data_IF_627053080475
#
_entry.id   IF_627053080475
#
_cell.length_a   1.000
_cell.length_b   1.000
_cell.length_c   1.000
_cell.angle_alpha   90.00
_cell.angle_beta   90.00
_cell.angle_gamma   90.00
#
_symmetry.space_group_name_H-M   'P 1'
#
loop_
_entity.id
_entity.type
_entity.pdbx_description
1 polymer ?
#
# COMPACT_ATOMS: atom_id res chain seq x y z
N UNK A 1 -14.52 -1.12 -1.85
CA UNK A 1 -14.42 -2.53 -1.28
C UNK A 1 -13.36 -3.20 -1.72
N UNK A 2 -12.37 -4.43 -1.49
CA UNK A 2 -11.43 -4.70 -2.17
C UNK A 2 -11.49 -5.94 -2.54
N UNK A 3 -11.66 -6.24 -3.78
CA UNK A 3 -11.88 -7.33 -4.55
C UNK A 3 -11.57 -8.75 -3.65
N UNK A 4 -11.44 -9.83 -3.70
CA UNK A 4 -11.54 -10.99 -3.02
C UNK A 4 -9.65 -11.72 -3.72
N UNK A 5 -9.93 -10.84 -5.08
CA UNK A 5 -8.48 -11.62 -6.02
C UNK A 5 -7.30 -10.95 -5.27
N UNK A 6 -8.00 -9.48 -4.82
CA UNK A 6 -6.47 -8.55 -4.72
C UNK A 6 -6.30 -8.84 -3.46
N UNK A 7 -6.97 -8.89 -2.42
CA UNK A 7 -6.73 -9.74 -0.91
C UNK A 7 -5.86 -10.57 -1.10
N UNK A 8 -6.36 -11.69 -2.02
CA UNK A 8 -5.35 -12.63 -1.97
C UNK A 8 -3.59 -12.87 -2.66
N UNK A 9 -4.02 -11.87 -3.25
CA UNK A 9 -2.20 -11.11 -3.79
C UNK A 9 -2.04 -10.25 -2.40
N UNK A 10 -2.12 -9.57 -1.87
CA UNK A 10 -1.72 -8.97 -0.90
C UNK A 10 -1.62 -10.51 -0.01
N UNK A 11 -1.86 -11.20 0.91
CA UNK A 11 -2.34 -12.16 1.38
C UNK A 11 -0.55 -13.01 0.95
N UNK A 12 -0.58 -13.35 -0.38
CA UNK A 12 1.00 -13.88 -1.10
C UNK A 12 2.25 -12.58 -0.72
N UNK A 13 1.79 -11.62 -0.77
CA UNK A 13 2.89 -10.64 -0.23
C UNK A 13 2.99 -10.36 0.98
N UNK A 14 2.14 -10.65 1.75
CA UNK A 14 2.99 -11.23 3.56
C UNK A 14 2.04 -10.11 3.99
N UNK A 15 1.02 -9.80 4.01
CA UNK A 15 -0.34 -9.15 4.50
C UNK A 15 -1.20 -10.57 5.00
N UNK A 16 -1.21 -9.80 6.42
CA UNK A 16 -2.10 -11.10 7.06
C UNK A 16 -3.42 -11.04 6.55
N UNK A 17 -4.02 -12.01 7.04
CA UNK A 17 -5.68 -12.62 6.28
C UNK A 17 -6.53 -12.21 7.59
N UNK A 18 -5.90 -11.40 8.35
CA UNK A 18 -7.49 -10.80 9.49
C UNK A 18 -7.85 -9.64 8.56
N UNK A 19 -9.04 -9.10 9.11
CA UNK A 19 -10.26 -8.61 8.67
C UNK A 19 -9.61 -7.19 9.02
N UNK A 20 -9.29 -6.61 10.28
CA UNK A 20 -7.94 -5.18 10.47
C UNK A 20 -7.19 -5.05 9.34
N UNK A 21 -6.50 -6.32 8.95
CA UNK A 21 -5.01 -6.10 8.08
C UNK A 21 -5.49 -6.00 6.47
N UNK A 22 -6.53 -6.11 6.26
CA UNK A 22 -7.36 -6.41 5.11
C UNK A 22 -7.69 -4.80 4.55
N UNK A 23 -8.26 -4.81 5.77
CA UNK A 23 -9.44 -2.96 6.07
C UNK A 23 -7.67 -1.92 5.34
N UNK A 24 -6.75 -2.27 6.10
CA UNK A 24 -5.61 -1.43 5.70
C UNK A 24 -4.90 -1.41 4.65
N UNK A 25 -4.78 -2.81 4.05
CA UNK A 25 -4.53 -2.73 2.60
C UNK A 25 -5.68 -2.73 1.20
N UNK A 26 -6.80 -1.76 2.18
CA UNK A 26 -7.48 -1.12 1.25
C UNK A 26 -7.05 0.02 1.47
N UNK A 27 -6.89 1.17 2.48
CA UNK A 27 -6.42 2.10 2.85
C UNK A 27 -5.17 2.71 2.04
N UNK A 28 -4.05 1.74 2.13
CA UNK A 28 -2.98 1.94 1.26
C UNK A 28 -2.88 1.26 -0.35
N UNK A 29 -3.62 1.34 -0.98
CA UNK A 29 -4.06 1.20 -2.04
C UNK A 29 -4.78 1.89 -2.78
N UNK A 30 -5.98 1.85 -2.59
CA UNK A 30 -7.28 2.74 -3.00
C UNK A 30 -7.27 4.29 -2.25
N UNK A 31 -6.29 4.82 -1.38
CA UNK A 31 -6.34 6.01 -0.80
C UNK A 31 -5.94 7.01 -2.09
N UNK A 32 -6.27 8.50 -1.53
CA UNK A 32 -6.04 9.77 -2.70
C UNK A 32 -4.94 10.34 -1.91
N UNK A 33 -4.61 10.09 -0.67
CA UNK A 33 -3.42 10.70 -0.01
C UNK A 33 -2.26 9.77 0.06
N UNK A 34 -0.90 9.94 -0.17
CA UNK A 34 0.00 8.65 0.45
C UNK A 34 -0.21 8.32 1.86
N UNK A 35 -0.43 6.89 1.74
CA UNK A 35 -0.46 6.83 3.00
C UNK A 35 0.91 6.60 4.10
N UNK A 36 0.60 7.06 5.30
CA UNK A 36 1.91 6.78 6.55
C UNK A 36 1.14 5.88 7.36
N UNK A 37 2.26 5.02 7.20
CA UNK A 37 2.13 3.36 7.81
C UNK A 37 2.73 3.56 9.43
N UNK A 38 1.99 3.42 10.43
CA UNK A 38 2.42 3.11 12.00
C UNK A 38 2.43 2.00 12.14
N UNK A 39 3.71 1.29 11.64
CA UNK A 39 4.04 0.24 11.93
C UNK A 39 5.30 -0.30 12.86
N UNK A 40 5.66 -0.18 14.03
CA UNK A 40 6.52 -0.87 14.56
C UNK A 40 7.06 -2.21 14.84
N UNK A 41 6.50 -3.05 13.90
CA UNK A 41 6.49 -4.76 13.95
C UNK A 41 7.28 -4.39 12.01
N UNK A 42 7.47 -3.20 11.54
CA UNK A 42 7.96 -3.73 10.09
C UNK A 42 7.03 -4.51 9.44
N UNK A 43 5.83 -4.58 9.35
CA UNK A 43 4.94 -5.38 8.73
C UNK A 43 4.18 -4.47 7.35
N UNK A 44 3.96 -3.82 7.62
CA UNK A 44 3.26 -2.93 6.16
C UNK A 44 4.54 -2.65 5.86
N UNK A 45 5.99 -2.28 6.13
CA UNK A 45 6.68 -2.44 5.51
C UNK A 45 7.03 -3.28 4.62
N UNK A 46 7.58 -4.77 5.04
CA UNK A 46 7.56 -5.72 4.42
C UNK A 46 6.75 -6.12 3.37
N UNK A 47 5.02 -6.04 3.34
CA UNK A 47 4.47 -6.10 2.60
C UNK A 47 4.54 -5.09 1.18
N UNK A 48 4.96 -3.38 1.98
CA UNK A 48 5.26 -3.15 0.62
C UNK A 48 5.92 -3.38 -0.13
N UNK A 49 7.52 -3.53 0.17
CA UNK A 49 8.44 -4.09 -0.09
C UNK A 49 8.41 -5.52 -0.98
N UNK A 50 7.23 -6.54 -0.64
CA UNK A 50 7.26 -7.24 -1.77
C UNK A 50 6.23 -6.85 -2.87
N UNK A 51 4.90 -6.34 -2.43
CA UNK A 51 4.19 -5.74 -3.57
C UNK A 51 4.53 -4.69 -4.62
N UNK A 52 5.80 -4.02 -4.23
CA UNK A 52 6.28 -2.96 -5.05
C UNK A 52 7.67 -4.01 -6.00
N UNK A 53 8.23 -5.27 -5.32
CA UNK A 53 9.01 -6.17 -5.89
C UNK A 53 9.69 -5.94 -7.60
N UNK A 54 8.28 -5.79 -8.20
CA UNK A 54 8.68 -5.79 -9.84
C UNK A 54 8.75 -4.47 -10.11
N UNK A 55 8.40 -3.41 -9.26
CA UNK A 55 7.93 -1.75 -9.92
C UNK A 55 9.61 -1.59 -9.35
N UNK A 56 10.65 -1.73 -9.20
CA UNK A 56 11.72 -1.23 -8.80
C UNK A 56 11.54 -0.09 -7.68
N UNK A 57 11.69 -0.56 -6.56
CA UNK A 57 10.73 -0.17 -5.35
C UNK A 57 11.93 0.95 -4.74
N UNK A 58 11.97 1.80 -4.56
CA UNK A 58 13.36 2.86 -3.95
C UNK A 58 12.14 3.11 -2.56
N UNK A 59 13.93 2.54 -1.94
CA UNK A 59 14.06 2.47 -0.08
C UNK A 59 15.04 3.82 0.56
N UNK A 60 14.26 4.49 1.03
CA UNK A 60 15.62 5.73 1.74
C UNK A 60 14.90 6.03 3.41
N UNK A 61 16.15 6.30 4.22
CA UNK A 61 16.15 7.10 5.92
C UNK A 61 15.64 8.56 4.72
N UNK A 62 14.76 9.62 5.91
CA UNK A 62 14.79 11.03 5.60
C UNK A 62 15.96 11.35 6.28
N UNK A 63 16.64 10.96 6.91
CA UNK A 63 18.01 10.96 7.37
C UNK A 63 19.08 11.15 6.48
N UNK A 64 18.85 10.79 5.09
CA UNK A 64 19.82 10.21 4.32
C UNK A 64 20.79 11.79 3.57
N UNK A 65 21.25 11.89 3.14
CA UNK A 65 21.63 13.05 2.58
C UNK A 65 21.42 13.05 1.37
N UNK A 66 20.20 13.89 0.45
CA UNK A 66 19.95 14.16 -0.72
C UNK A 66 18.87 12.76 -0.47
N UNK A 67 18.05 12.75 0.10
CA UNK A 67 16.68 11.90 -0.19
C UNK A 67 15.50 12.40 -0.95
N UNK A 68 15.72 13.55 -1.14
CA UNK A 68 15.02 14.80 -1.90
C UNK A 68 15.10 14.64 -3.51
N UNK A 69 16.13 14.41 -4.02
CA UNK A 69 17.05 14.19 -5.53
C UNK A 69 16.66 12.47 -5.77
N UNK A 70 16.34 11.64 -4.91
CA UNK A 70 15.88 10.37 -5.05
C UNK A 70 14.60 9.95 -5.55
N UNK A 71 13.57 11.27 -4.55
CA UNK A 71 12.00 11.47 -5.39
C UNK A 71 11.97 11.82 -6.03
N UNK A 72 12.36 13.32 -6.48
CA UNK A 72 12.76 14.16 -8.15
C UNK A 72 12.91 13.08 -9.00
N UNK A 73 13.82 12.14 -9.16
CA UNK A 73 14.14 11.15 -9.70
C UNK A 73 13.41 10.48 -10.30
N UNK A 74 12.34 9.26 -8.88
CA UNK A 74 11.19 8.96 -9.10
C UNK A 74 10.24 9.31 -9.58
N UNK A 75 9.75 10.21 -8.99
CA UNK A 75 8.87 11.06 -9.77
C UNK A 75 8.78 11.35 -11.29
N UNK A 76 9.97 11.70 -12.18
CA UNK A 76 9.98 11.51 -13.49
C UNK A 76 10.12 10.48 -13.85
N UNK A 77 10.34 9.52 -13.52
CA UNK A 77 10.65 7.85 -14.15
C UNK A 77 9.47 7.12 -13.23
N UNK A 78 8.54 7.65 -12.46
CA UNK A 78 6.97 7.03 -12.41
C UNK A 78 7.56 5.49 -11.48
N UNK A 79 8.66 5.69 -11.02
CA UNK A 79 8.75 4.48 -9.82
C UNK A 79 8.67 4.41 -8.63
N UNK A 80 7.98 3.92 -7.55
CA UNK A 80 7.52 3.90 -6.50
C UNK A 80 8.85 4.02 -5.32
N UNK A 81 8.57 4.75 -4.56
CA UNK A 81 9.32 5.11 -3.11
C UNK A 81 8.85 4.88 -1.97
N UNK A 82 9.52 4.20 -0.79
CA UNK A 82 9.46 3.68 0.29
C UNK A 82 10.28 4.73 1.42
N UNK A 83 9.78 5.62 2.03
CA UNK A 83 10.19 6.24 2.82
C UNK A 83 10.29 5.98 4.32
N UNK A 84 11.49 5.25 5.14
CA UNK A 84 11.37 4.61 6.44
C UNK A 84 11.73 5.51 7.14
N UNK A 85 11.56 4.93 8.41
CA UNK A 85 11.78 5.50 9.91
C UNK A 85 11.58 7.32 9.80
N UNK A 86 10.46 7.48 9.69
CA UNK A 86 9.49 9.07 9.51
C UNK A 86 9.17 9.34 10.90
N UNK A 87 10.02 10.33 11.09
CA UNK A 87 9.39 11.05 12.52
C UNK A 87 8.26 11.71 13.03
N UNK A 88 8.16 12.50 14.05
CA UNK A 88 6.78 12.91 14.28
C UNK A 88 6.49 14.14 13.23
N UNK A 89 7.93 15.17 13.05
CA UNK A 89 8.04 15.99 12.19
C UNK A 89 8.43 15.80 10.60
N UNK A 90 7.70 16.03 9.69
CA UNK A 90 8.10 15.81 8.26
C UNK A 90 8.80 16.92 7.53
N UNK A 91 10.08 16.76 7.05
CA UNK A 91 10.82 17.92 6.35
C UNK A 91 9.80 18.60 5.39
N UNK A 92 10.00 19.79 5.45
CA UNK A 92 8.45 21.10 4.60
C UNK A 92 8.91 21.08 3.44
N UNK A 93 10.11 20.45 2.38
CA UNK A 93 10.79 20.15 1.25
C UNK A 93 9.86 18.98 0.51
N UNK A 94 9.07 18.19 1.49
CA UNK A 94 8.26 16.94 0.74
C UNK A 94 6.77 17.77 0.99
N UNK A 95 5.94 18.87 1.55
CA UNK A 95 5.34 19.27 1.04
C UNK A 95 4.85 19.34 -0.20
N UNK A 96 5.09 20.07 -1.38
CA UNK A 96 4.22 19.36 -2.58
C UNK A 96 4.13 18.14 -3.22
N UNK A 97 4.93 17.07 -2.67
CA UNK A 97 5.08 15.89 -3.16
C UNK A 97 3.71 15.13 -2.21
N UNK A 98 3.73 15.64 -0.81
CA UNK A 98 2.67 15.10 0.32
C UNK A 98 1.05 16.03 -0.55
N UNK A 99 1.07 16.55 -0.73
CA UNK A 99 0.21 17.43 -1.05
C UNK A 99 -0.55 17.01 -2.76
N UNK A 100 0.64 16.33 -3.38
CA UNK A 100 0.50 16.36 -5.13
C UNK A 100 -0.26 17.87 -5.53
N UNK A 101 0.71 18.44 -5.37
CA UNK A 101 0.84 19.97 -6.26
C UNK A 101 1.19 19.63 -7.61
N UNK A 102 -0.01 19.06 -8.66
CA UNK A 102 0.28 18.76 -9.65
C UNK A 102 -0.20 19.71 -10.63
N UNK A 103 0.70 20.47 -11.45
CA UNK A 103 -0.32 21.29 -12.46
C UNK A 103 -0.21 20.85 -13.80
N UNK A 104 -1.45 20.61 -14.39
CA UNK A 104 -1.42 20.40 -16.25
C UNK A 104 -1.02 21.54 -16.87
N UNK A 105 0.45 21.69 -17.52
CA UNK A 105 0.79 22.54 -18.43
C UNK A 105 0.43 22.19 -20.08
N UNK A 106 -0.13 23.01 -20.91
CA UNK A 106 -0.56 21.62 -22.16
C UNK A 106 -0.30 20.07 -22.41
N UNK A 107 -1.20 19.70 -21.36
CA UNK A 107 -1.62 18.25 -21.54
C UNK A 107 -0.23 17.90 -21.11
N UNK A 108 1.12 18.11 -20.46
CA UNK A 108 1.80 17.45 -20.14
C UNK A 108 1.81 17.69 -18.16
N UNK A 109 1.67 16.68 -17.28
CA UNK A 109 1.41 17.32 -15.80
C UNK A 109 3.50 17.21 -15.15
N UNK A 110 2.79 18.15 -14.49
CA UNK A 110 4.51 18.51 -13.27
C UNK A 110 4.17 19.24 -12.33
N UNK A 111 5.41 18.85 -11.59
CA UNK A 111 5.65 19.48 -10.13
C UNK A 111 6.32 20.31 -9.54
N UNK A 112 6.08 21.35 -9.00
CA UNK A 112 7.28 22.08 -8.41
C UNK A 112 7.48 21.99 -6.90
N UNK A 113 8.98 21.59 -6.72
CA UNK A 113 9.78 20.94 -5.67
C UNK A 113 10.76 22.19 -5.64
N UNK A 114 10.37 23.29 -4.35
CA UNK A 114 11.44 24.08 -4.22
C UNK A 114 11.60 25.15 -5.71
N UNK A 115 12.99 25.33 -5.97
CA UNK A 115 12.88 25.80 -7.38
C UNK A 115 12.92 25.00 -8.72
N UNK A 116 12.77 23.96 -8.62
CA UNK A 116 12.70 23.08 -9.65
C UNK A 116 11.48 22.93 -10.09
N UNK A 117 11.33 22.77 -10.93
CA UNK A 117 10.30 22.08 -11.93
C UNK A 117 9.93 21.10 -12.43
N UNK A 118 9.49 19.21 -12.19
CA UNK A 118 9.90 18.54 -12.77
C UNK A 118 8.53 18.02 -13.59
N UNK A 119 8.63 16.92 -14.22
CA UNK A 119 7.89 16.33 -14.72
C UNK A 119 7.12 15.20 -14.02
N UNK A 120 5.62 14.99 -14.51
CA UNK A 120 5.46 14.13 -13.13
C UNK A 120 4.53 12.80 -13.80
N UNK A 121 4.83 12.06 -13.51
CA UNK A 121 4.72 11.00 -13.52
C UNK A 121 3.55 10.10 -13.29
N UNK A 122 2.06 9.80 -13.33
CA UNK A 122 1.13 9.16 -12.82
C UNK A 122 1.22 7.61 -12.23
N UNK A 123 2.54 6.82 -12.21
CA UNK A 123 2.73 5.62 -12.21
C UNK A 123 3.27 6.02 -10.58
N UNK A 124 3.83 7.41 -10.31
CA UNK A 124 4.77 7.43 -9.15
C UNK A 124 3.90 6.97 -7.84
N UNK A 125 4.29 6.13 -7.27
CA UNK A 125 3.60 5.84 -5.81
C UNK A 125 4.70 6.45 -4.92
N UNK A 126 3.87 7.10 -3.41
CA UNK A 126 5.11 7.05 -2.09
C UNK A 126 4.51 6.71 -0.94
N UNK A 127 5.11 6.28 -0.30
CA UNK A 127 4.61 5.46 0.65
C UNK A 127 5.85 5.87 2.11
N UNK A 128 5.27 6.04 2.85
CA UNK A 128 5.91 6.75 3.98
C UNK A 128 5.42 5.35 5.66
N UNK A 129 6.91 5.37 6.30
CA UNK A 129 6.69 4.21 7.23
C UNK A 129 7.39 4.39 8.88
N UNK A 130 6.94 4.54 9.73
CA UNK A 130 7.01 5.05 11.00
C UNK A 130 7.15 3.72 12.11
N UNK A 131 7.93 4.03 12.99
CA UNK A 131 8.40 2.53 13.91
C UNK A 131 7.97 3.25 15.07
N UNK A 132 7.64 4.81 15.27
CA UNK A 132 6.91 5.00 16.28
C UNK A 132 5.59 3.98 16.60
N UNK A 133 5.45 3.71 17.62
CA UNK A 133 3.87 3.08 17.88
C UNK A 133 2.85 3.90 18.54
N UNK A 134 2.95 5.29 18.71
CA UNK A 134 2.09 5.92 19.15
C UNK A 134 2.52 7.72 19.15
N UNK A 135 2.94 8.17 17.37
CA UNK A 135 3.32 9.30 17.30
C UNK A 135 2.25 10.02 17.29
N UNK A 136 2.50 11.11 17.44
CA UNK A 136 2.07 12.74 17.93
C UNK A 136 2.05 13.24 16.39
N UNK A 137 1.46 13.07 15.43
CA UNK A 137 1.24 13.89 13.94
C UNK A 137 0.07 15.22 14.05
N UNK A 138 1.11 15.62 13.87
CA UNK A 138 0.20 17.41 14.03
C UNK A 138 -0.89 17.47 13.00
N UNK A 139 -2.22 18.48 13.44
CA UNK A 139 -2.96 18.32 12.07
C UNK A 139 -2.89 18.48 10.54
N UNK A 140 -1.45 19.51 10.88
CA UNK A 140 -0.99 19.79 9.60
C UNK A 140 -0.85 18.33 8.59
N UNK A 141 0.30 17.39 9.07
CA UNK A 141 0.41 16.24 8.46
C UNK A 141 -0.48 15.26 8.16
N UNK A 142 -1.60 15.03 9.08
CA UNK A 142 -2.92 14.17 9.23
C UNK A 142 -4.21 15.09 7.90
N UNK A 143 -3.77 16.13 7.24
CA UNK A 143 -4.41 16.76 6.03
C UNK A 143 -3.66 15.82 4.84
N UNK A 144 -2.67 15.92 5.02
CA UNK A 144 -1.98 15.67 3.98
C UNK A 144 -1.65 14.25 3.62
N UNK A 145 -1.08 13.53 4.76
CA UNK A 145 -1.29 11.66 4.15
C UNK A 145 -2.95 11.30 5.08
N UNK A 146 -2.89 9.90 4.47
CA UNK A 146 -3.63 9.53 4.83
C UNK A 146 -2.57 8.37 5.90
N UNK A 147 -2.85 8.51 7.43
CA UNK A 147 -2.62 7.47 8.24
C UNK A 147 -3.53 6.46 8.50
N UNK A 148 -2.18 5.22 8.64
CA UNK A 148 -3.12 3.41 8.74
C UNK A 148 -2.46 2.95 9.84
N UNK A 149 -3.18 2.57 10.60
CA UNK A 149 -2.35 1.79 11.75
C UNK A 149 -1.93 0.44 11.61
N UNK A 150 -0.91 -0.16 11.35
CA UNK A 150 -0.40 -1.77 11.51
C UNK A 150 0.16 -2.01 12.99
N UNK A 151 -0.24 -1.13 13.79
CA UNK A 151 0.02 -1.77 15.18
C UNK A 151 -0.63 -3.00 15.21
N UNK A 152 -0.30 -4.36 15.48
CA UNK A 152 -0.75 -5.80 15.96
C UNK A 152 -1.42 -5.40 17.39
N UNK A 153 -2.39 -5.57 17.11
CA UNK A 153 -3.69 -5.85 18.62
C UNK A 153 -4.02 -7.34 19.03
N UNK A 154 -4.00 -7.67 20.01
CA UNK A 154 -4.06 -8.86 20.54
C UNK A 154 -5.26 -10.14 19.77
N UNK A 155 -6.14 -9.45 19.78
CA UNK A 155 -7.03 -9.91 18.62
C UNK A 155 -6.83 -10.27 17.32
N UNK A 156 -5.70 -9.57 16.49
CA UNK A 156 -5.55 -9.40 15.29
C UNK A 156 -4.46 -10.70 15.43
N UNK A 157 -3.24 -10.47 16.30
CA UNK A 157 -2.56 -11.69 16.80
C UNK A 157 -2.87 -12.68 17.11
N UNK A 158 -4.05 -13.28 18.14
CA UNK A 158 -4.69 -13.80 18.04
C UNK A 158 -5.05 -14.91 17.13
N UNK A 159 -5.95 -14.36 15.93
CA UNK A 159 -6.81 -14.87 14.75
C UNK A 159 -5.22 -15.04 13.78
N UNK A 160 -3.80 -14.28 13.83
CA UNK A 160 -2.92 -14.31 12.98
C UNK A 160 -2.50 -15.81 13.50
N UNK A 161 -2.14 -16.11 14.84
CA UNK A 161 -2.03 -17.29 15.45
C UNK A 161 -2.43 -18.51 15.45
N UNK A 162 -3.73 -18.49 15.45
CA UNK A 162 -5.25 -19.65 15.04
C UNK A 162 -4.44 -19.65 13.38
N UNK A 163 -4.29 -18.94 12.30
CA UNK A 163 -4.05 -19.32 10.73
C UNK A 163 -2.90 -20.38 10.96
N UNK A 164 -2.18 -19.62 11.54
CA UNK A 164 -0.39 -20.55 11.80
C UNK A 164 -0.75 -21.93 12.26
N UNK A 165 -1.23 -22.10 13.41
CA UNK A 165 -1.91 -23.44 14.18
C UNK A 165 -2.54 -24.57 13.33
N UNK A 166 -3.52 -23.88 12.58
CA UNK A 166 -4.12 -24.66 12.24
C UNK A 166 -3.61 -25.06 10.94
N UNK A 167 -2.95 -24.39 10.19
CA UNK A 167 -1.65 -24.44 8.63
C UNK A 167 -0.95 -25.99 9.37
N UNK A 168 -0.59 -25.98 10.72
CA UNK A 168 0.45 -27.15 11.12
C UNK A 168 -0.57 -28.38 10.98
N UNK A 169 -1.38 -27.71 12.77
CA UNK A 169 -1.83 -29.28 12.83
C UNK A 169 -2.81 -29.85 11.90
N UNK A 170 -3.67 -28.78 11.07
CA UNK A 170 -5.18 -29.27 10.06
C UNK A 170 -4.77 -29.09 8.66
N UNK A 171 -3.59 -29.22 7.86
CA UNK A 171 -3.35 -28.89 7.25
C UNK A 171 -4.35 -29.77 5.74
N UNK A 172 -4.87 -30.71 6.15
CA UNK A 172 -5.91 -31.08 5.20
C UNK A 172 -6.98 -30.16 5.01
N UNK A 173 -7.40 -29.51 6.31
CA UNK A 173 -8.49 -28.51 6.14
C UNK A 173 -8.17 -27.16 5.82
N UNK A 174 -7.12 -27.01 5.64
CA UNK A 174 -6.17 -25.11 4.81
C UNK A 174 -6.37 -25.82 3.38
N UNK A 175 -5.85 -27.33 2.86
CA UNK A 175 -5.79 -27.49 1.79
C UNK A 175 -7.57 -27.80 0.76
N UNK A 176 -8.53 -28.10 1.79
CA UNK A 176 -9.97 -28.34 1.13
C UNK A 176 -10.61 -26.22 1.24
N UNK A 177 -10.31 -25.51 2.32
CA UNK A 177 -10.61 -24.41 2.11
C UNK A 177 -9.75 -23.86 1.29
N UNK A 178 -8.94 -23.85 0.65
CA UNK A 178 -7.85 -23.42 -0.66
C UNK A 178 -8.71 -24.10 -1.60
N UNK A 179 -8.86 -25.20 -1.92
CA UNK A 179 -9.44 -25.59 -3.41
C UNK A 179 -11.13 -24.95 -3.35
N UNK A 180 -12.01 -25.03 -2.09
CA UNK A 180 -13.19 -24.28 -2.25
C UNK A 180 -13.19 -23.18 -2.78
N UNK A 181 -12.26 -22.01 -2.00
CA UNK A 181 -11.74 -20.97 -2.40
C UNK A 181 -11.36 -20.76 -4.35
N UNK A 182 -10.26 -21.71 -4.44
CA UNK A 182 -10.29 -22.07 -5.74
C UNK A 182 -11.68 -21.99 -6.53
N UNK A 183 -12.69 -22.95 -6.12
CA UNK A 183 -13.81 -23.43 -6.86
C UNK A 183 -14.58 -22.21 -7.36
N UNK A 184 -14.89 -21.61 -6.15
CA UNK A 184 -15.95 -20.16 -5.82
C UNK A 184 -16.01 -19.41 -6.43
N UNK A 185 -14.48 -19.28 -6.83
CA UNK A 185 -13.34 -18.01 -7.74
C UNK A 185 -13.74 -18.42 -9.64
N UNK A 186 -13.63 -19.76 -9.47
CA UNK A 186 -14.10 -20.41 -11.25
C UNK A 186 -15.18 -20.42 -10.89
N UNK A 187 -16.22 -20.24 -10.24
CA UNK A 187 -17.56 -20.06 -10.40
C UNK A 187 -18.04 -18.55 -10.80
N UNK A 188 -17.36 -17.68 -9.91
CA UNK A 188 -17.83 -16.17 -9.89
C UNK A 188 -17.12 -16.11 -11.54
N UNK A 189 -16.10 -16.14 -11.85
CA UNK A 189 -15.49 -16.00 -13.36
C UNK A 189 -16.54 -17.06 -14.66
N UNK A 190 -17.01 -17.64 -14.16
CA UNK A 190 -18.31 -18.43 -15.10
C UNK A 190 -19.21 -17.71 -15.41
N UNK A 191 -20.05 -17.23 -14.07
CA UNK A 191 -21.07 -16.32 -14.33
C UNK A 191 -20.71 -15.04 -14.65
N UNK A 192 -19.51 -14.45 -14.15
CA UNK A 192 -19.55 -13.05 -15.23
C UNK A 192 -19.25 -13.49 -16.82
N UNK A 193 -18.57 -14.30 -17.42
CA UNK A 193 -18.88 -14.76 -18.53
C UNK A 193 -20.23 -14.81 -19.50
N UNK A 194 -20.70 -15.84 -18.55
CA UNK A 194 -22.43 -16.00 -18.82
C UNK A 194 -23.20 -14.66 -18.95
N UNK A 195 -22.86 -13.72 -18.00
CA UNK A 195 -23.57 -12.62 -18.01
C UNK A 195 -23.11 -11.89 -19.23
N UNK A 196 -21.96 -11.65 -19.58
CA UNK A 196 -21.23 -11.23 -20.54
C UNK A 196 -21.73 -11.79 -22.02
N UNK A 197 -21.73 -12.81 -21.97
CA UNK A 197 -23.02 -13.57 -23.54
C UNK A 197 -23.89 -13.35 -23.78
N UNK A 198 -24.87 -13.47 -22.50
CA UNK A 198 -25.93 -12.75 -22.77
C UNK A 198 -26.60 -11.39 -23.19
N UNK A 199 -25.56 -10.38 -22.60
CA UNK A 199 -25.26 -9.33 -22.94
C UNK A 199 -24.80 -8.74 -24.25
N UNK A 200 -24.16 -9.71 -24.89
CA UNK A 200 -23.94 -9.82 -26.33
C UNK A 200 -24.82 -10.24 -27.14
N UNK A 201 -25.56 -11.04 -27.12
CA UNK A 201 -26.95 -11.61 -27.77
C UNK A 201 -28.11 -10.77 -27.45
N UNK A 202 -27.96 -9.57 -26.62
CA UNK A 202 -29.03 -8.69 -26.90
C UNK A 202 -28.83 -7.72 -27.27
#
# INVERSE_FOLDING_TARGET
>A
MADPAEVRIWNLQGLPTDRFSTENGVLVTKSRRWPLMVDPQNQANRWIRDMESKNDLRIFDPNTANFMRTIERAIEYGKPCLMENVGEELDPSLEPVLAKNIINTGGSLSIQIGESTLFYNPDFKFYLTTKLGNPHYTPEVSTKTTIVNFVVVEEGLSSQLLGVVVKKEEPQLEQQKSDLVVQVSKGKNRLAELENEILRLL
#
